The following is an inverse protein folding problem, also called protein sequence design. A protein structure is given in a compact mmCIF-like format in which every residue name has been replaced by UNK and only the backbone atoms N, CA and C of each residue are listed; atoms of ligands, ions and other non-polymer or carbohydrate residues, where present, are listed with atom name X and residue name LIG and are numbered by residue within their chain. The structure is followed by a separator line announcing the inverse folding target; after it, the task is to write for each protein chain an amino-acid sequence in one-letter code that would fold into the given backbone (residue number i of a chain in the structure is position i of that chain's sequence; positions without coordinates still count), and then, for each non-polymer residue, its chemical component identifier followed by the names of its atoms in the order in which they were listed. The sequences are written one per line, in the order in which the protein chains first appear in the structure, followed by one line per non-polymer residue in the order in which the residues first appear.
data_IF_013236359888
#
_entry.id   IF_013236359888
#
_cell.length_a   1.000
_cell.length_b   1.000
_cell.length_c   1.000
_cell.angle_alpha   90.00
_cell.angle_beta   90.00
_cell.angle_gamma   90.00
#
_symmetry.space_group_name_H-M   'P 1'
#
loop_
_entity.id
_entity.type
_entity.pdbx_description
1 polymer ?
#
# COMPACT_ATOMS: atom_id res chain seq x y z
N UNK A 1 -9.35 5.12 -15.92
CA UNK A 1 -8.53 4.21 -15.14
C UNK A 1 -8.31 5.44 -13.93
N UNK A 2 -8.20 4.54 -12.52
CA UNK A 2 -8.10 5.75 -11.48
C UNK A 2 -6.72 5.43 -11.55
N UNK A 3 -6.58 6.75 -10.66
CA UNK A 3 -4.48 6.80 -10.37
C UNK A 3 -4.03 5.24 -9.91
N UNK A 4 -4.75 5.00 -8.92
CA UNK A 4 -4.86 3.69 -8.02
C UNK A 4 -4.41 2.15 -9.36
N UNK A 5 -5.47 2.37 -9.79
CA UNK A 5 -5.05 1.09 -11.00
C UNK A 5 -4.12 1.65 -12.03
N UNK A 6 -3.84 2.71 -12.48
CA UNK A 6 -2.53 3.36 -13.19
C UNK A 6 -1.14 2.88 -12.58
N UNK A 7 -0.86 3.64 -11.11
CA UNK A 7 0.05 3.07 -10.26
C UNK A 7 0.52 1.32 -9.77
N UNK A 8 -0.78 0.73 -10.05
CA UNK A 8 -0.60 -0.44 -9.80
C UNK A 8 -0.21 -1.55 -11.11
N UNK A 9 -1.06 -0.96 -12.27
CA UNK A 9 0.09 -1.66 -13.26
C UNK A 9 0.98 -1.19 -13.64
N UNK A 10 1.42 -0.18 -13.52
CA UNK A 10 2.95 0.73 -13.87
C UNK A 10 4.13 0.03 -12.71
N UNK A 11 3.79 -0.47 -11.36
CA UNK A 11 4.68 -1.39 -10.60
C UNK A 11 4.32 -2.58 -11.08
N UNK A 12 4.03 -3.34 -11.73
CA UNK A 12 3.60 -4.37 -11.89
C UNK A 12 2.94 -5.27 -10.78
N UNK A 13 2.02 -4.81 -10.21
CA UNK A 13 1.43 -5.64 -9.00
C UNK A 13 0.28 -6.72 -9.21
N UNK A 14 -0.05 -7.52 -9.38
CA UNK A 14 -1.48 -7.93 -9.39
C UNK A 14 -1.97 -8.16 -8.25
N UNK A 15 -3.55 -7.38 -8.76
CA UNK A 15 -4.21 -6.84 -7.55
C UNK A 15 -5.88 -6.99 -8.38
N UNK A 16 -7.12 -7.17 -7.64
CA UNK A 16 -8.72 -6.57 -7.41
C UNK A 16 -9.03 -5.46 -6.81
N UNK A 17 -9.62 -4.36 -8.04
CA UNK A 17 -10.28 -3.87 -7.80
C UNK A 17 -11.57 -3.86 -7.35
N UNK A 18 -11.93 -2.67 -6.47
CA UNK A 18 -13.49 -2.48 -6.21
C UNK A 18 -13.59 -1.02 -6.37
N UNK A 19 -14.58 -0.65 -6.03
CA UNK A 19 -15.23 0.99 -5.79
C UNK A 19 -14.67 2.19 -6.90
N UNK A 20 -15.00 1.18 -8.37
CA UNK A 20 -14.26 1.64 -9.37
C UNK A 20 -13.12 2.87 -9.29
N UNK A 21 -12.19 1.50 -9.31
CA UNK A 21 -10.55 1.45 -8.66
C UNK A 21 -9.62 2.32 -7.64
N UNK A 22 -10.57 2.54 -6.66
CA UNK A 22 -10.90 3.54 -5.66
C UNK A 22 -9.80 2.29 -4.48
N UNK A 23 -10.60 1.47 -4.26
CA UNK A 23 -10.18 0.37 -3.60
C UNK A 23 -9.14 -0.81 -4.57
N UNK A 24 -8.22 -1.32 -3.81
CA UNK A 24 -7.14 -1.95 -4.48
C UNK A 24 -6.95 -3.20 -3.60
N UNK A 25 -6.98 -4.61 -3.44
CA UNK A 25 -6.73 -5.77 -2.90
C UNK A 25 -5.23 -6.15 -3.62
N UNK A 26 -4.49 -6.45 -3.04
CA UNK A 26 -2.80 -7.38 -3.09
C UNK A 26 -2.75 -8.04 -2.28
N UNK A 27 -2.49 -9.25 -3.31
CA UNK A 27 -1.93 -10.56 -2.25
C UNK A 27 -0.39 -10.30 -1.89
N UNK A 28 0.35 -9.96 -0.71
CA UNK A 28 1.49 -10.26 -0.46
C UNK A 28 1.88 -11.91 0.33
N UNK A 29 2.80 -11.56 0.76
CA UNK A 29 3.53 -13.30 1.01
C UNK A 29 2.57 -13.87 2.66
N UNK A 30 2.91 -12.56 3.33
CA UNK A 30 2.67 -13.06 4.65
C UNK A 30 0.92 -12.48 5.54
N UNK A 31 0.43 -11.28 4.31
CA UNK A 31 -1.08 -11.05 4.34
C UNK A 31 -1.55 -10.47 2.93
N UNK A 32 -2.87 -10.02 2.96
CA UNK A 32 -3.34 -9.62 1.97
C UNK A 32 -3.32 -8.02 2.19
N UNK A 33 -3.12 -7.19 1.61
CA UNK A 33 -2.75 -5.71 1.88
C UNK A 33 -4.11 -5.06 1.12
N UNK A 34 -4.19 -3.89 1.43
CA UNK A 34 -5.38 -3.16 1.18
C UNK A 34 -4.84 -2.05 0.43
N UNK A 35 -5.36 -1.34 -0.32
CA UNK A 35 -5.30 0.19 -0.47
C UNK A 35 -6.61 0.79 -1.02
N UNK A 36 -6.72 2.07 -0.14
CA UNK A 36 -7.68 2.68 -0.34
C UNK A 36 -7.74 4.29 -0.80
N UNK A 37 -8.42 5.04 -1.71
CA UNK A 37 -8.34 6.21 -1.91
C UNK A 37 -9.04 6.61 -0.90
N UNK A 38 -8.71 8.10 -0.55
CA UNK A 38 -9.34 8.61 0.59
C UNK A 38 -10.61 9.62 0.08
N UNK A 39 -11.23 10.11 1.00
CA UNK A 39 -12.55 10.91 -0.04
C UNK A 39 -12.04 11.94 -0.54
N UNK A 40 -12.26 12.88 -1.66
CA UNK A 40 -12.20 13.86 -1.98
C UNK A 40 -10.40 13.84 -2.97
N UNK A 41 -9.67 12.27 -2.78
CA UNK A 41 -8.76 12.46 -3.69
C UNK A 41 -7.68 12.93 -2.90
N UNK A 42 -7.50 13.37 -1.96
CA UNK A 42 -6.26 13.79 -1.10
C UNK A 42 -5.32 12.66 -0.78
N UNK A 43 -5.45 11.85 -1.36
CA UNK A 43 -4.33 10.08 -0.53
C UNK A 43 -4.68 9.07 -0.92
N UNK A 44 -4.17 8.14 -0.35
CA UNK A 44 -4.34 7.07 -0.26
C UNK A 44 -4.07 6.34 1.08
N UNK A 45 -4.74 5.29 1.84
CA UNK A 45 -4.83 4.66 3.18
C UNK A 45 -4.09 3.32 2.60
N UNK A 46 -3.11 2.57 3.17
CA UNK A 46 -2.57 1.40 2.90
C UNK A 46 -2.15 0.22 4.52
N UNK A 47 -2.89 -0.88 4.49
CA UNK A 47 -2.60 -1.51 5.41
C UNK A 47 -2.52 -2.99 5.23
N UNK A 48 -1.66 -3.82 6.29
CA UNK A 48 -1.88 -5.49 6.04
C UNK A 48 -3.14 -5.99 6.60
N UNK A 49 -3.62 -7.25 6.45
CA UNK A 49 -4.76 -7.43 7.09
C UNK A 49 -4.31 -8.46 7.81
N UNK A 50 -3.04 -8.48 8.40
CA UNK A 50 -2.39 -9.18 9.17
C UNK A 50 -2.97 -8.50 11.40
N UNK A 51 -3.87 -8.78 11.67
CA UNK A 51 -4.43 -8.86 13.32
C UNK A 51 -2.97 -8.60 14.20
N UNK A 52 -2.29 -8.91 14.17
CA UNK A 52 -0.84 -8.81 14.62
C UNK A 52 -0.37 -7.25 14.66
N UNK A 53 -0.16 -7.16 13.30
CA UNK A 53 0.67 -6.14 12.86
C UNK A 53 -0.02 -4.64 12.08
N UNK A 54 -1.95 -4.99 12.47
CA UNK A 54 -2.46 -4.01 11.39
C UNK A 54 -2.19 -2.52 11.98
N UNK A 55 -1.67 -2.15 10.46
CA UNK A 55 -1.17 -0.54 10.83
C UNK A 55 -1.79 0.10 10.27
N UNK A 56 -2.73 1.05 9.32
CA UNK A 56 -3.22 2.11 8.79
C UNK A 56 -2.60 3.01 8.79
N UNK A 57 -1.97 3.43 7.61
CA UNK A 57 -0.87 4.60 7.33
C UNK A 57 -1.46 5.22 6.05
N UNK A 58 -1.25 6.50 5.92
CA UNK A 58 -1.75 7.29 4.67
C UNK A 58 -0.41 7.64 3.73
N UNK A 59 -0.99 8.34 2.57
CA UNK A 59 0.44 8.47 1.85
C UNK A 59 -0.27 9.74 0.76
N UNK A 60 0.02 10.31 0.21
CA UNK A 60 -0.29 11.05 -0.98
C UNK A 60 -0.38 11.16 -2.46
N UNK A 61 0.45 10.02 -2.25
CA UNK A 61 0.97 9.13 -3.90
C UNK A 61 0.51 7.54 -3.61
N UNK A 62 -0.36 7.46 -5.04
CA UNK A 62 -0.72 5.82 -4.86
C UNK A 62 0.22 4.97 -4.82
N UNK A 63 1.40 5.46 -5.24
CA UNK A 63 2.83 3.93 -5.71
C UNK A 63 3.47 4.05 -4.07
N UNK A 64 3.49 5.11 -3.41
CA UNK A 64 3.90 4.92 -2.11
C UNK A 64 2.82 4.01 -1.06
N UNK A 65 1.72 4.19 -1.12
CA UNK A 65 1.11 3.23 -0.77
C UNK A 65 0.93 1.75 -0.61
N UNK A 66 1.17 1.56 -2.19
CA UNK A 66 1.00 0.30 -2.79
C UNK A 66 2.25 -0.31 -1.78
N UNK A 67 3.58 0.49 -2.72
CA UNK A 67 4.93 0.01 -2.41
C UNK A 67 5.17 -0.33 -0.46
N UNK A 68 4.79 0.47 0.34
CA UNK A 68 4.35 0.90 2.03
C UNK A 68 3.61 -0.88 2.41
N UNK A 69 2.87 -0.92 2.12
CA UNK A 69 1.74 -1.64 1.98
C UNK A 69 2.47 -3.30 1.61
N UNK A 70 2.90 -3.37 0.43
CA UNK A 70 3.86 -4.70 0.18
C UNK A 70 5.39 -4.96 0.57
N UNK A 71 5.80 -4.14 0.92
CA UNK A 71 6.91 -4.22 1.85
C UNK A 71 6.61 -4.44 3.03
N UNK A 72 5.33 -4.54 3.94
CA UNK A 72 5.30 -5.16 5.05
C UNK A 72 4.78 -6.30 4.82
N UNK A 73 3.68 -6.72 3.79
CA UNK A 73 3.25 -7.78 3.48
C UNK A 73 4.15 -8.81 3.15
N UNK A 74 5.55 -8.74 2.46
CA UNK A 74 6.60 -9.64 2.33
C UNK A 74 7.59 -9.21 3.57
N UNK A 75 7.63 -9.03 4.65
CA UNK A 75 8.11 -9.12 5.45
C UNK A 75 9.40 -7.84 5.52
N UNK A 76 9.60 -7.24 4.78
CA UNK A 76 10.51 -6.77 3.95
C UNK A 76 11.15 -5.14 4.74
N UNK A 77 10.87 -5.05 6.48
CA UNK A 77 10.85 -4.26 7.36
C UNK A 77 12.04 -3.19 7.55
N UNK A 78 12.81 -4.16 6.62
CA UNK A 78 14.38 -3.86 6.58
C UNK A 78 14.73 -2.44 5.62
N UNK A 79 14.01 -1.81 4.72
CA UNK A 79 14.26 -0.71 3.95
C UNK A 79 14.03 0.43 4.69
N UNK A 80 13.43 0.92 5.64
CA UNK A 80 12.51 2.43 6.09
C UNK A 80 12.93 2.64 7.43
N UNK A 81 13.97 1.81 7.91
CA UNK A 81 14.15 2.13 9.30
C UNK A 81 15.93 2.68 9.09
N UNK A 82 16.76 3.27 8.48
CA UNK A 82 18.01 3.62 8.82
C UNK A 82 18.26 4.89 8.15
N UNK A 83 17.82 6.13 8.33
CA UNK A 83 18.17 6.84 7.95
C UNK A 83 18.47 7.97 9.43
N UNK A 84 18.13 7.92 10.53
CA UNK A 84 17.71 8.85 11.49
C UNK A 84 18.57 7.72 12.69
N UNK A 85 19.87 7.54 12.64
CA UNK A 85 20.42 8.22 13.37
C UNK A 85 22.22 7.49 13.01
N UNK A 86 23.13 8.52 14.38
CA UNK A 86 24.62 8.42 13.87
C UNK A 86 24.87 9.73 12.64
N UNK A 87 24.91 10.70 13.96
CA UNK A 87 25.99 11.42 14.17
C UNK A 87 27.31 12.14 13.63
#
# INVERSE_FOLDING_TARGET
MSRLEDALLTLGYAGQFELSGRWATLRGERCVVFVVEAANAEGYYTWCDDPATRTVEFYREPAQAIVAGMCRATGDASGIRRSRDHA
#
